data_IF_876050225172
#
_entry.id   IF_876050225172
#
_cell.length_a   1.000
_cell.length_b   1.000
_cell.length_c   1.000
_cell.angle_alpha   90.00
_cell.angle_beta   90.00
_cell.angle_gamma   90.00
#
_symmetry.space_group_name_H-M   'P 1'
#
loop_
_entity.id
_entity.type
_entity.pdbx_description
1 polymer ?
#
# COMPACT_ATOMS: atom_id res chain seq x y z
N UNK A 1 -56.27 -32.76 -12.06
CA UNK A 1 -57.39 -32.99 -10.45
C UNK A 1 -57.19 -34.52 -11.02
N UNK A 2 -56.28 -35.03 -9.80
CA UNK A 2 -56.88 -36.06 -8.51
C UNK A 2 -57.45 -37.21 -9.25
N UNK A 3 -56.71 -38.87 -8.76
CA UNK A 3 -56.66 -39.59 -8.09
C UNK A 3 -58.03 -40.10 -7.90
N UNK A 4 -58.63 -41.41 -8.28
CA UNK A 4 -57.84 -42.97 -7.62
C UNK A 4 -58.85 -43.59 -7.46
N UNK A 5 -58.45 -45.02 -7.91
CA UNK A 5 -59.50 -46.52 -7.78
C UNK A 5 -58.64 -47.68 -7.40
N UNK A 6 -58.61 -48.04 -5.90
CA UNK A 6 -57.56 -49.12 -5.32
C UNK A 6 -58.47 -50.16 -5.80
N UNK A 7 -58.35 -51.26 -5.63
CA UNK A 7 -58.51 -52.30 -5.73
C UNK A 7 -58.12 -53.85 -4.82
N UNK A 8 -58.31 -54.23 -3.49
CA UNK A 8 -58.09 -55.22 -3.20
C UNK A 8 -56.74 -55.98 -2.68
N UNK A 9 -55.89 -56.47 -2.07
CA UNK A 9 -56.66 -57.03 -0.73
C UNK A 9 -56.45 -58.50 -0.24
N UNK A 10 -55.85 -58.65 1.28
CA UNK A 10 -55.93 -59.95 1.91
C UNK A 10 -54.42 -60.76 1.41
N UNK A 11 -52.97 -60.87 2.60
CA UNK A 11 -53.30 -61.61 3.68
C UNK A 11 -52.00 -61.88 4.08
N UNK A 12 -51.19 -62.14 4.83
CA UNK A 12 -51.50 -62.86 5.94
C UNK A 12 -50.14 -63.70 6.76
N UNK A 13 -48.95 -63.15 7.34
CA UNK A 13 -48.47 -63.88 8.43
C UNK A 13 -47.53 -65.50 7.55
N UNK A 14 -46.29 -65.57 8.30
CA UNK A 14 -45.77 -65.43 9.04
C UNK A 14 -43.98 -65.44 8.70
N UNK A 15 -43.26 -65.40 9.28
CA UNK A 15 -41.48 -66.53 10.08
C UNK A 15 -40.32 -66.22 9.35
N UNK A 16 -39.68 -65.52 9.95
CA UNK A 16 -38.13 -65.47 9.79
C UNK A 16 -37.19 -66.51 9.80
N UNK A 17 -35.93 -66.17 9.05
CA UNK A 17 -34.62 -66.89 9.21
C UNK A 17 -33.93 -66.25 8.34
N UNK A 18 -32.68 -65.79 9.35
CA UNK A 18 -31.25 -64.68 9.18
C UNK A 18 -30.66 -65.70 8.42
N UNK A 19 -30.40 -64.94 6.95
CA UNK A 19 -28.86 -65.68 6.24
C UNK A 19 -28.12 -63.86 5.99
N UNK A 20 -26.59 -64.18 6.83
CA UNK A 20 -25.60 -63.16 6.07
C UNK A 20 -25.63 -62.77 5.46
N UNK A 21 -25.72 -61.23 4.70
CA UNK A 21 -25.14 -61.12 3.60
C UNK A 21 -24.21 -60.31 3.28
N UNK A 22 -22.90 -60.63 2.56
CA UNK A 22 -21.77 -60.19 2.37
C UNK A 22 -21.99 -59.35 1.73
N UNK A 23 -22.17 -58.39 2.12
CA UNK A 23 -22.22 -56.45 1.50
C UNK A 23 -21.29 -56.39 1.54
N UNK A 24 -19.97 -56.08 0.18
CA UNK A 24 -18.83 -55.37 -0.03
C UNK A 24 -18.87 -53.86 0.84
N UNK A 25 -17.86 -54.03 1.42
CA UNK A 25 -17.93 -52.38 2.02
C UNK A 25 -18.26 -51.34 1.20
N UNK A 26 -19.49 -50.53 1.52
CA UNK A 26 -19.37 -49.03 0.52
C UNK A 26 -18.45 -48.73 0.76
N UNK A 27 -17.79 -48.27 -0.40
CA UNK A 27 -17.03 -47.08 -0.21
C UNK A 27 -17.56 -45.97 0.61
N UNK A 28 -17.01 -45.66 1.71
CA UNK A 28 -16.96 -44.74 2.35
C UNK A 28 -16.40 -43.80 1.37
N UNK A 29 -16.77 -42.73 0.73
CA UNK A 29 -16.84 -41.58 0.48
C UNK A 29 -16.28 -40.65 1.66
N UNK A 30 -15.13 -41.02 1.60
CA UNK A 30 -14.26 -39.97 2.45
C UNK A 30 -14.92 -38.55 1.68
N UNK A 31 -15.68 -37.94 2.59
CA UNK A 31 -16.01 -36.51 2.68
C UNK A 31 -15.33 -36.23 2.97
N UNK A 32 -14.02 -35.43 1.60
CA UNK A 32 -12.97 -35.04 2.47
C UNK A 32 -13.82 -33.15 2.64
N UNK A 33 -13.27 -33.37 4.13
CA UNK A 33 -13.98 -32.38 5.34
C UNK A 33 -12.88 -31.53 3.92
N UNK A 34 -13.31 -30.48 2.96
CA UNK A 34 -12.50 -29.50 2.57
C UNK A 34 -13.48 -28.08 3.44
N UNK A 35 -12.65 -28.16 4.11
CA UNK A 35 -12.77 -26.98 5.88
C UNK A 35 -12.52 -26.02 3.90
N UNK A 36 -13.40 -24.74 4.11
CA UNK A 36 -13.16 -23.91 2.82
C UNK A 36 -12.40 -23.10 3.62
N UNK A 37 -11.38 -22.45 2.30
CA UNK A 37 -9.72 -22.02 2.48
C UNK A 37 -9.96 -20.59 3.80
N UNK A 38 -9.06 -20.58 4.64
CA UNK A 38 -9.24 -19.35 5.65
C UNK A 38 -8.57 -17.91 4.49
N UNK A 39 -8.66 -16.84 4.92
CA UNK A 39 -8.52 -15.66 4.11
C UNK A 39 -6.56 -16.07 3.94
N UNK A 40 -5.67 -16.10 5.01
CA UNK A 40 -4.48 -16.30 4.71
C UNK A 40 -3.81 -17.15 3.60
N UNK A 41 -4.42 -18.31 3.54
CA UNK A 41 -4.82 -19.31 2.23
C UNK A 41 -5.22 -19.20 1.14
N UNK A 42 -6.13 -18.08 0.82
CA UNK A 42 -6.48 -17.39 -0.21
C UNK A 42 -5.44 -16.07 -0.58
N UNK A 43 -5.11 -15.25 -0.09
CA UNK A 43 -4.09 -14.36 -0.26
C UNK A 43 -2.77 -14.96 -0.69
N UNK A 44 -2.63 -16.28 0.40
CA UNK A 44 -1.15 -16.68 -0.43
C UNK A 44 -1.56 -16.99 -2.03
N UNK A 45 -2.57 -18.41 -2.24
CA UNK A 45 -2.89 -18.62 -3.38
C UNK A 45 -2.81 -17.52 -4.41
N UNK A 46 -3.17 -16.10 -4.11
CA UNK A 46 -3.57 -14.91 -5.03
C UNK A 46 -2.27 -14.46 -5.42
N UNK A 47 -1.28 -14.10 -4.03
CA UNK A 47 0.02 -13.51 -4.22
C UNK A 47 0.79 -14.55 -5.23
N UNK A 48 0.67 -16.22 -5.31
CA UNK A 48 1.61 -17.51 -5.56
C UNK A 48 1.25 -16.82 -7.11
N UNK A 49 -0.32 -16.50 -7.46
CA UNK A 49 -0.70 -16.45 -9.03
C UNK A 49 0.16 -15.82 -9.41
N UNK A 50 0.27 -14.49 -8.92
CA UNK A 50 0.61 -12.93 -8.98
C UNK A 50 1.88 -13.14 -10.09
N UNK A 51 2.89 -13.67 -9.03
CA UNK A 51 4.25 -14.04 -8.84
C UNK A 51 4.87 -15.14 -9.92
N UNK A 52 3.91 -16.05 -9.98
CA UNK A 52 3.56 -17.15 -11.17
C UNK A 52 3.51 -16.01 -12.37
N UNK A 53 2.61 -15.29 -12.37
CA UNK A 53 2.81 -14.52 -13.79
C UNK A 53 3.74 -13.47 -14.51
N UNK A 54 4.17 -13.21 -13.19
CA UNK A 54 5.90 -12.46 -13.63
C UNK A 54 7.12 -13.36 -13.95
N UNK A 55 6.93 -14.07 -13.58
CA UNK A 55 7.96 -15.84 -14.03
C UNK A 55 9.69 -15.09 -13.58
N UNK A 56 10.42 -15.69 -13.92
CA UNK A 56 11.22 -15.43 -13.33
C UNK A 56 12.57 -13.93 -12.96
N UNK A 57 13.70 -14.24 -12.75
CA UNK A 57 14.30 -12.53 -12.54
C UNK A 57 14.40 -11.64 -13.86
N UNK A 58 14.58 -10.70 -13.75
CA UNK A 58 14.47 -9.91 -15.26
C UNK A 58 16.03 -9.78 -15.55
N UNK A 59 16.16 -9.49 -16.80
CA UNK A 59 17.39 -8.48 -17.37
C UNK A 59 17.46 -7.52 -17.20
N UNK A 60 18.46 -6.92 -16.95
CA UNK A 60 19.01 -5.72 -16.76
C UNK A 60 17.96 -4.28 -17.78
N UNK A 61 17.92 -4.85 -18.97
CA UNK A 61 16.70 -4.28 -19.77
C UNK A 61 14.97 -4.02 -19.46
N UNK A 62 14.62 -5.48 -19.20
CA UNK A 62 13.45 -5.44 -18.04
C UNK A 62 13.39 -4.76 -16.86
N UNK A 63 14.85 -4.58 -16.56
CA UNK A 63 14.66 -3.80 -15.32
C UNK A 63 14.77 -2.44 -15.34
N UNK A 64 14.93 -1.86 -16.36
CA UNK A 64 15.02 -0.60 -16.65
C UNK A 64 13.73 0.06 -16.84
N UNK A 65 13.05 -0.95 -17.30
CA UNK A 65 11.25 -0.48 -17.65
C UNK A 65 10.72 -0.54 -16.59
N UNK A 66 11.31 -0.88 -15.39
CA UNK A 66 10.33 -1.13 -13.84
C UNK A 66 11.01 -0.10 -12.70
N UNK A 67 11.84 0.41 -13.13
CA UNK A 67 12.91 1.16 -12.09
C UNK A 67 12.27 2.55 -12.50
N UNK A 68 12.31 3.73 -11.05
CA UNK A 68 11.43 4.62 -10.66
C UNK A 68 10.53 4.49 -10.36
N UNK A 69 9.65 5.59 -10.37
CA UNK A 69 8.19 5.95 -9.59
C UNK A 69 6.86 5.58 -10.29
N UNK A 70 6.35 4.95 -10.05
CA UNK A 70 4.97 4.66 -10.44
C UNK A 70 3.67 5.40 -9.89
N UNK A 71 2.35 5.63 -10.83
CA UNK A 71 1.29 6.11 -9.99
C UNK A 71 0.67 4.88 -11.07
N UNK A 72 -0.61 4.31 -9.72
CA UNK A 72 -1.23 3.46 -10.15
C UNK A 72 -2.73 3.73 -9.29
N UNK A 73 -3.69 3.77 -10.20
CA UNK A 73 -5.50 3.99 -9.77
C UNK A 73 -6.00 2.99 -10.53
N UNK A 74 -7.36 2.63 -9.91
CA UNK A 74 -8.45 1.63 -10.08
C UNK A 74 -9.43 2.00 -9.62
N UNK A 75 -10.75 1.25 -10.01
CA UNK A 75 -12.58 1.55 -9.75
C UNK A 75 -12.95 3.16 -9.81
N UNK A 76 -12.02 4.15 -10.93
CA UNK A 76 -12.28 5.36 -11.07
C UNK A 76 -13.80 4.93 -12.42
N UNK A 77 -14.11 4.14 -12.74
CA UNK A 77 -15.17 4.06 -14.04
C UNK A 77 -16.19 2.85 -13.67
N UNK A 78 -17.44 3.59 -12.50
CA UNK A 78 -18.85 3.83 -12.09
C UNK A 78 -19.23 4.31 -11.01
N UNK A 79 -20.56 4.30 -11.15
CA UNK A 79 -21.11 5.42 -10.33
C UNK A 79 -21.40 4.89 -8.44
N UNK A 80 -19.94 4.26 -8.28
CA UNK A 80 -20.09 3.84 -6.87
C UNK A 80 -18.29 4.33 -6.40
N UNK A 81 -18.20 5.07 -5.67
CA UNK A 81 -17.11 5.40 -4.63
C UNK A 81 -16.46 3.76 -3.91
N UNK A 82 -17.41 3.14 -3.87
CA UNK A 82 -16.68 1.82 -3.27
C UNK A 82 -15.81 0.73 -4.24
N UNK A 83 -14.42 1.32 -4.19
CA UNK A 83 -13.40 0.36 -5.28
C UNK A 83 -12.38 1.53 -5.46
N UNK A 84 -12.99 2.92 -5.48
CA UNK A 84 -11.52 3.59 -6.07
C UNK A 84 -10.36 3.66 -5.11
N UNK A 85 -8.83 3.99 -5.58
CA UNK A 85 -8.22 3.53 -5.08
C UNK A 85 -6.45 4.41 -5.41
N UNK A 86 -6.09 4.82 -5.23
CA UNK A 86 -4.62 5.28 -5.74
C UNK A 86 -3.37 4.27 -5.04
N UNK A 87 -2.53 4.38 -6.03
CA UNK A 87 -1.17 4.10 -5.42
C UNK A 87 -0.04 5.24 -5.64
N UNK A 88 0.79 5.44 -4.75
CA UNK A 88 2.21 6.04 -5.42
C UNK A 88 3.13 5.38 -4.85
N UNK A 89 3.94 4.32 -6.19
CA UNK A 89 5.10 3.59 -6.09
C UNK A 89 6.13 4.57 -6.03
N UNK A 90 7.14 4.89 -5.29
CA UNK A 90 8.53 5.31 -5.76
C UNK A 90 9.24 4.43 -5.25
N UNK A 91 10.71 4.69 -5.67
CA UNK A 91 11.69 3.84 -5.52
C UNK A 91 11.86 2.75 -4.34
N UNK A 92 11.34 3.25 -3.20
CA UNK A 92 11.68 2.78 -2.13
C UNK A 92 10.31 2.82 -1.08
N UNK A 93 9.35 3.25 -1.82
CA UNK A 93 8.13 3.70 -0.66
C UNK A 93 6.70 3.52 -1.46
N UNK A 94 5.69 3.00 -0.79
CA UNK A 94 4.51 2.87 -1.29
C UNK A 94 3.78 3.37 -0.81
N UNK A 95 2.61 4.32 -1.00
CA UNK A 95 1.57 4.96 0.07
C UNK A 95 0.13 4.69 -1.24
N UNK A 96 -0.48 4.08 -0.10
CA UNK A 96 -1.93 3.45 -0.75
C UNK A 96 -2.77 4.43 -0.35
N UNK A 97 -4.28 4.51 -0.96
CA UNK A 97 -5.06 5.01 -0.51
C UNK A 97 -6.65 4.32 -1.17
N UNK A 98 -8.01 4.68 -0.29
CA UNK A 98 -8.70 4.13 -0.62
C UNK A 98 -10.19 5.05 0.26
N UNK A 99 -11.12 5.31 -0.54
CA UNK A 99 -12.17 5.64 0.69
C UNK A 99 -12.49 4.60 1.82
N UNK A 100 -12.58 5.44 2.70
CA UNK A 100 -13.13 4.79 3.72
C UNK A 100 -12.28 3.95 4.78
N UNK A 101 -10.75 4.02 4.52
CA UNK A 101 -9.83 3.70 5.04
C UNK A 101 -8.50 4.78 5.38
N UNK A 102 -8.46 5.28 6.06
CA UNK A 102 -7.60 6.42 6.34
C UNK A 102 -6.02 6.44 5.14
N UNK A 103 -5.29 7.17 5.09
CA UNK A 103 -4.31 6.79 4.63
C UNK A 103 -3.04 6.46 5.48
N UNK A 104 -2.79 4.75 4.64
CA UNK A 104 -2.18 4.09 5.29
C UNK A 104 -0.56 4.49 4.79
N UNK A 105 0.21 5.47 5.79
CA UNK A 105 0.84 6.25 5.38
C UNK A 105 1.83 5.33 4.67
N UNK A 106 2.55 6.08 3.62
CA UNK A 106 3.03 4.85 3.26
C UNK A 106 4.59 4.04 3.70
N UNK A 107 4.92 2.80 2.99
CA UNK A 107 5.12 1.74 3.75
C UNK A 107 6.63 1.47 2.93
N UNK A 108 7.68 1.37 3.71
CA UNK A 108 9.15 0.69 2.93
C UNK A 108 8.42 -0.38 1.94
N UNK A 109 9.18 -0.82 0.56
CA UNK A 109 8.89 -2.23 0.34
C UNK A 109 9.86 -2.09 -0.99
N UNK A 110 10.44 -3.73 -0.79
CA UNK A 110 11.66 -4.42 -1.75
C UNK A 110 10.67 -4.46 -3.05
N UNK A 111 11.72 -4.16 -3.80
CA UNK A 111 11.53 -3.90 -5.66
C UNK A 111 12.02 -5.62 -6.19
N UNK A 112 11.03 -6.48 -6.13
CA UNK A 112 11.70 -7.64 -6.97
C UNK A 112 11.08 -7.56 -8.58
N UNK A 113 12.55 -7.71 -9.12
CA UNK A 113 12.11 -7.04 -10.66
C UNK A 113 12.07 -8.89 -11.44
N UNK A 114 11.15 -9.07 -12.16
CA UNK A 114 10.87 -9.93 -13.06
C UNK A 114 9.92 -9.76 -14.69
N UNK A 115 10.72 -11.26 -15.25
CA UNK A 115 10.90 -11.19 -17.00
C UNK A 115 9.38 -9.91 -17.43
N UNK A 116 8.73 -10.18 -16.52
CA UNK A 116 7.09 -9.59 -17.16
C UNK A 116 6.83 -8.87 -16.26
N UNK A 117 6.98 -7.76 -15.29
CA UNK A 117 6.67 -7.53 -13.85
C UNK A 117 7.89 -6.44 -12.88
N UNK A 118 7.11 -6.31 -12.48
CA UNK A 118 7.75 -5.94 -10.67
C UNK A 118 7.06 -6.19 -9.63
N UNK A 119 7.37 -6.81 -9.00
CA UNK A 119 6.56 -7.09 -7.34
C UNK A 119 7.36 -5.68 -6.73
N UNK A 120 6.37 -5.71 -5.31
CA UNK A 120 6.69 -4.78 -3.76
C UNK A 120 5.89 -5.62 -3.16
N UNK A 121 6.89 -6.06 -1.98
CA UNK A 121 6.28 -6.13 -0.29
C UNK A 121 6.25 -4.76 0.38
N UNK A 122 5.50 -4.43 0.69
CA UNK A 122 5.27 -3.08 1.65
C UNK A 122 4.39 -3.68 2.55
N UNK A 123 4.54 -3.64 3.80
CA UNK A 123 3.87 -4.45 5.16
C UNK A 123 2.77 -5.27 4.54
N UNK A 124 1.57 -4.88 4.67
CA UNK A 124 0.04 -5.42 3.78
C UNK A 124 0.03 -5.15 3.10
N UNK A 125 0.65 -4.66 2.15
CA UNK A 125 0.48 -4.44 0.73
C UNK A 125 1.84 -5.26 -0.51
N UNK A 126 0.81 -6.05 -0.94
CA UNK A 126 1.49 -6.31 -2.11
C UNK A 126 1.19 -5.96 -3.18
N UNK A 127 1.92 -5.50 -4.36
CA UNK A 127 1.81 -4.30 -5.18
C UNK A 127 2.96 -5.31 -6.68
N UNK A 128 2.02 -5.54 -8.03
CA UNK A 128 2.61 -6.12 -9.22
C UNK A 128 2.27 -4.87 -10.12
N UNK A 129 2.94 -4.61 -10.59
CA UNK A 129 3.11 -3.88 -11.91
C UNK A 129 3.59 -4.22 -13.27
N UNK A 130 2.54 -4.56 -14.43
CA UNK A 130 3.18 -5.39 -15.54
C UNK A 130 2.98 -4.41 -16.86
N UNK A 131 3.71 -4.28 -17.62
CA UNK A 131 3.83 -4.07 -18.90
C UNK A 131 2.75 -4.48 -20.02
N UNK A 132 1.38 -4.00 -19.66
CA UNK A 132 0.27 -4.70 -20.33
C UNK A 132 -0.40 -3.55 -20.52
N UNK A 133 -1.13 -2.99 -21.76
CA UNK A 133 -1.97 -1.92 -21.82
C UNK A 133 -3.05 -2.01 -20.92
N UNK A 134 -3.35 -0.89 -20.37
CA UNK A 134 -4.71 -0.71 -19.07
C UNK A 134 -5.55 0.60 -19.94
N UNK A 135 -6.78 -0.06 -19.87
CA UNK A 135 -7.91 1.05 -20.10
C UNK A 135 -7.87 1.98 -18.48
N UNK A 136 -7.94 3.12 -17.89
CA UNK A 136 -8.52 3.69 -17.59
C UNK A 136 -9.53 5.15 -18.14
N UNK A 137 -10.99 4.91 -18.38
CA UNK A 137 -11.66 5.76 -18.88
C UNK A 137 -11.64 5.80 -20.44
N UNK A 138 -10.98 7.27 -20.83
CA UNK A 138 -10.71 7.45 -22.24
C UNK A 138 -9.20 7.03 -22.39
N UNK A 139 -7.90 7.20 -21.29
CA UNK A 139 -7.11 7.21 -21.23
C UNK A 139 -6.43 5.59 -21.84
N UNK A 140 -5.47 5.16 -22.62
CA UNK A 140 -4.70 3.96 -22.58
C UNK A 140 -3.45 4.24 -21.99
N UNK A 141 -2.91 3.17 -20.51
CA UNK A 141 -1.97 3.51 -19.48
C UNK A 141 -1.03 2.46 -20.22
N UNK A 142 0.15 2.56 -19.78
CA UNK A 142 1.05 1.46 -20.52
C UNK A 142 1.51 -0.39 -19.75
N UNK A 143 0.80 0.34 -18.36
CA UNK A 143 0.54 -0.80 -17.38
C UNK A 143 -0.65 -1.17 -16.77
N UNK A 144 -0.66 -2.23 -16.08
CA UNK A 144 -1.44 -3.13 -15.02
C UNK A 144 -1.09 -2.30 -13.73
N UNK A 145 -1.58 -2.55 -13.10
CA UNK A 145 -1.36 -2.58 -11.73
C UNK A 145 -2.08 -3.47 -10.45
N UNK A 146 -1.80 -4.60 -9.62
CA UNK A 146 -2.46 -5.51 -8.95
C UNK A 146 -2.15 -5.25 -7.56
N UNK A 147 -2.74 -4.69 -7.23
CA UNK A 147 -2.47 -4.42 -5.43
C UNK A 147 -3.27 -5.15 -4.40
N UNK A 148 -2.66 -6.15 -4.04
CA UNK A 148 -3.50 -7.19 -2.51
C UNK A 148 -3.16 -6.35 -1.43
N UNK A 149 -4.23 -5.87 -0.38
CA UNK A 149 -4.15 -5.25 0.79
C UNK A 149 -5.17 -6.24 1.31
N UNK A 150 -4.69 -6.11 2.27
CA UNK A 150 -5.65 -7.33 3.81
C UNK A 150 -6.33 -8.23 2.89
N UNK A 151 -5.88 -8.89 2.07
CA UNK A 151 -7.03 -9.57 1.20
C UNK A 151 -7.57 -9.60 0.42
N UNK A 152 -7.97 -8.22 -0.01
CA UNK A 152 -8.24 -7.65 -0.79
C UNK A 152 -7.76 -7.63 -2.11
N UNK A 153 -8.06 -7.58 -3.34
CA UNK A 153 -7.56 -7.74 -4.55
C UNK A 153 -8.12 -6.69 -5.01
N UNK A 154 -7.11 -5.46 -5.83
CA UNK A 154 -7.80 -3.94 -6.33
C UNK A 154 -6.46 -4.18 -7.51
N UNK A 155 -7.29 -4.02 -8.88
CA UNK A 155 -6.79 -3.76 -10.30
C UNK A 155 -6.90 -2.13 -10.67
N UNK A 156 -5.90 -2.49 -11.40
CA UNK A 156 -6.17 -0.90 -11.89
C UNK A 156 -5.12 -0.20 -13.01
N UNK A 157 -4.82 0.84 -13.23
CA UNK A 157 -4.26 0.99 -14.58
C UNK A 157 -2.71 1.87 -13.97
N UNK A 158 -1.31 1.31 -14.37
CA UNK A 158 -0.33 2.17 -14.27
C UNK A 158 0.18 2.81 -15.14
N UNK A 159 1.21 4.25 -14.33
CA UNK A 159 2.11 4.75 -15.32
C UNK A 159 3.64 5.29 -15.09
N UNK A 160 4.23 5.36 -15.79
CA UNK A 160 5.66 5.70 -15.09
C UNK A 160 5.56 7.33 -14.68
N UNK A 161 6.22 7.66 -13.89
CA UNK A 161 6.62 9.32 -13.15
C UNK A 161 5.28 9.32 -12.77
N UNK A 162 5.30 9.94 -11.24
CA UNK A 162 4.17 10.92 -11.25
C UNK A 162 4.17 12.17 -12.11
N UNK A 163 2.87 13.13 -12.53
CA UNK A 163 2.93 13.80 -13.34
C UNK A 163 3.85 14.54 -12.77
N UNK A 164 4.68 15.44 -14.07
CA UNK A 164 5.94 15.96 -14.33
C UNK A 164 5.68 16.98 -13.84
N UNK A 165 6.62 17.11 -12.82
CA UNK A 165 6.68 18.70 -12.38
C UNK A 165 7.05 18.67 -10.70
N UNK A 166 6.69 17.80 -10.21
CA UNK A 166 7.04 17.50 -8.81
C UNK A 166 6.90 15.85 -7.90
N UNK A 167 8.21 15.63 -7.97
CA UNK A 167 8.11 14.35 -7.19
C UNK A 167 7.28 14.29 -6.26
N UNK A 168 6.22 13.26 -6.01
CA UNK A 168 5.03 13.17 -4.66
C UNK A 168 5.93 12.76 -3.47
N UNK A 169 6.68 13.97 -2.73
CA UNK A 169 7.62 13.25 -1.55
C UNK A 169 5.93 13.45 -0.26
N UNK A 170 6.55 12.85 0.72
CA UNK A 170 5.82 13.43 1.90
C UNK A 170 5.99 14.81 2.23
N UNK A 171 6.20 15.68 0.78
CA UNK A 171 5.91 17.27 0.99
C UNK A 171 5.00 17.59 0.01
N UNK A 172 4.38 16.42 -0.75
CA UNK A 172 3.46 17.08 -1.26
C UNK A 172 2.28 17.02 -0.53
N UNK A 173 2.17 16.00 0.57
CA UNK A 173 1.12 16.62 1.46
C UNK A 173 1.47 17.40 2.73
N UNK A 174 2.66 18.24 2.88
CA UNK A 174 3.20 18.99 3.94
C UNK A 174 1.86 19.73 4.35
N UNK A 175 1.09 20.87 3.93
CA UNK A 175 -0.31 21.38 4.29
C UNK A 175 -0.69 20.33 5.67
N UNK A 176 -1.03 19.07 5.31
CA UNK A 176 -1.56 18.35 6.31
C UNK A 176 -0.80 17.94 7.27
N UNK A 177 0.50 17.54 7.04
CA UNK A 177 1.74 17.69 8.20
C UNK A 177 1.85 18.76 8.90
N UNK A 178 1.94 19.95 8.48
CA UNK A 178 1.92 21.02 9.77
C UNK A 178 1.68 21.21 10.69
N UNK A 179 -0.06 20.67 11.51
CA UNK A 179 0.35 20.52 12.88
C UNK A 179 1.10 19.86 13.48
N UNK A 180 1.34 18.71 13.04
CA UNK A 180 2.25 17.84 13.45
C UNK A 180 4.05 18.40 13.54
N UNK A 181 4.20 18.99 12.45
CA UNK A 181 5.61 19.57 12.49
C UNK A 181 5.77 20.56 13.37
N UNK A 182 4.62 21.66 13.56
CA UNK A 182 5.08 22.53 14.12
C UNK A 182 4.37 22.26 16.03
N UNK A 183 3.85 21.01 16.87
CA UNK A 183 4.15 20.30 17.59
C UNK A 183 5.86 19.71 17.87
N UNK A 184 6.23 18.87 16.74
CA UNK A 184 7.76 18.18 16.99
C UNK A 184 8.73 19.77 17.25
N UNK A 185 8.34 21.06 16.29
CA UNK A 185 9.65 22.33 16.28
C UNK A 185 9.69 22.57 17.03
N UNK A 186 8.17 22.51 18.05
CA UNK A 186 8.31 23.27 19.35
C UNK A 186 9.14 22.69 20.12
N UNK A 187 9.63 20.74 20.53
CA UNK A 187 10.35 20.51 21.43
C UNK A 187 11.84 20.39 20.43
N UNK A 188 12.28 21.54 19.59
CA UNK A 188 13.86 21.65 18.93
C UNK A 188 14.34 22.50 20.21
N UNK A 189 15.61 21.86 20.39
CA UNK A 189 16.83 22.64 21.31
C UNK A 189 17.57 23.48 20.31
N UNK A 190 18.30 23.17 19.08
CA UNK A 190 19.31 23.78 18.67
C UNK A 190 18.24 23.95 16.73
N UNK A 191 18.50 25.45 16.67
CA UNK A 191 17.72 25.78 15.31
C UNK A 191 19.15 25.90 13.99
N UNK A 192 18.84 26.19 13.34
CA UNK A 192 17.80 26.02 12.34
C UNK A 192 17.21 24.06 12.18
N UNK A 193 16.19 23.74 12.61
CA UNK A 193 15.55 22.34 12.20
C UNK A 193 15.24 22.37 11.04
N UNK A 194 15.52 21.26 10.84
CA UNK A 194 15.72 20.53 9.34
C UNK A 194 14.59 18.86 9.39
N UNK A 195 13.20 19.56 8.97
CA UNK A 195 12.00 18.18 9.46
C UNK A 195 13.27 17.11 7.68
N UNK A 196 13.44 16.17 7.62
CA UNK A 196 14.07 14.86 6.96
C UNK A 196 13.16 13.97 6.40
N UNK A 197 11.97 13.74 7.29
CA UNK A 197 11.06 13.26 6.95
C UNK A 197 9.32 13.09 7.78
N UNK A 198 8.39 13.25 6.91
CA UNK A 198 7.10 13.42 7.92
C UNK A 198 6.21 12.57 6.92
N UNK A 199 5.31 12.15 8.15
CA UNK A 199 4.25 11.07 7.47
C UNK A 199 3.38 10.26 8.23
N UNK A 200 2.02 10.27 8.33
CA UNK A 200 1.34 9.25 8.87
C UNK A 200 2.04 7.82 9.40
N UNK A 201 1.42 7.43 10.69
CA UNK A 201 1.42 5.97 10.90
C UNK A 201 0.42 5.61 11.55
N UNK A 202 0.68 4.24 11.73
CA UNK A 202 -0.67 3.92 12.51
C UNK A 202 -1.36 4.74 13.37
N UNK A 203 -2.82 4.44 13.63
CA UNK A 203 -3.83 4.85 14.64
C UNK A 203 -3.90 6.57 14.90
N UNK A 204 -3.46 6.85 13.17
CA UNK A 204 -3.49 8.49 13.64
C UNK A 204 -2.53 9.49 13.85
N UNK A 205 -1.53 8.61 13.79
CA UNK A 205 -0.64 9.03 14.78
C UNK A 205 0.80 9.94 13.13
N UNK A 206 1.45 10.52 13.85
CA UNK A 206 2.18 11.07 12.43
C UNK A 206 4.02 11.12 12.99
N UNK A 207 4.76 10.64 12.76
CA UNK A 207 5.94 10.30 12.93
C UNK A 207 6.50 11.97 11.73
N UNK A 208 7.53 12.52 12.59
CA UNK A 208 8.41 13.92 11.90
C UNK A 208 9.85 13.44 12.66
N UNK A 209 11.01 13.23 11.89
CA UNK A 209 12.19 13.52 12.01
C UNK A 209 12.58 14.56 11.32
N UNK A 210 13.83 14.54 12.01
CA UNK A 210 14.57 16.08 11.97
C UNK A 210 15.45 16.42 12.47
N UNK A 211 16.39 16.95 11.68
CA UNK A 211 17.61 17.26 11.99
C UNK A 211 18.20 18.40 12.40
N UNK A 212 18.50 18.53 13.98
CA UNK A 212 18.57 20.15 14.43
C UNK A 212 20.03 20.61 14.09
N UNK A 213 20.17 22.20 14.28
CA UNK A 213 21.24 22.89 14.01
C UNK A 213 22.61 21.90 14.25
N UNK A 214 22.61 21.61 15.50
CA UNK A 214 23.94 20.64 15.92
C UNK A 214 24.22 19.49 15.01
N UNK A 215 23.09 19.14 14.40
CA UNK A 215 23.70 18.05 13.42
C UNK A 215 22.49 16.43 13.91
N UNK A 216 22.29 16.98 14.97
CA UNK A 216 21.42 15.77 15.75
C UNK A 216 20.23 15.73 15.43
N UNK A 217 19.85 14.00 15.36
CA UNK A 217 19.08 13.66 14.40
C UNK A 217 17.67 13.42 15.44
N UNK A 218 16.32 13.52 15.62
CA UNK A 218 15.27 13.38 16.17
C UNK A 218 14.50 12.19 15.58
N UNK A 219 13.62 11.07 15.97
CA UNK A 219 12.56 11.17 15.31
C UNK A 219 11.24 11.68 16.69
N UNK A 220 10.40 12.14 16.17
CA UNK A 220 9.17 12.96 17.31
C UNK A 220 7.87 11.88 16.66
N UNK A 221 6.97 11.24 17.36
CA UNK A 221 5.91 11.32 17.46
C UNK A 221 4.82 12.05 17.78
N UNK A 222 3.55 11.76 17.09
CA UNK A 222 2.66 12.95 17.59
C UNK A 222 1.38 12.30 17.40
N UNK A 223 0.50 11.91 18.34
CA UNK A 223 -0.77 11.29 18.34
C UNK A 223 -2.03 11.97 17.98
N UNK A 224 -3.00 11.22 17.26
CA UNK A 224 -4.49 11.91 16.47
C UNK A 224 -4.46 13.29 17.42
N UNK A 225 -4.36 13.38 18.81
CA UNK A 225 -5.24 14.56 19.42
C UNK A 225 -3.79 15.79 19.02
N UNK A 226 -2.38 15.58 18.54
CA UNK A 226 -1.70 16.70 17.85
C UNK A 226 -1.13 16.82 18.93
N UNK A 227 -0.34 16.19 20.12
CA UNK A 227 0.27 15.86 21.36
C UNK A 227 1.17 15.04 20.49
N UNK A 228 2.69 15.79 21.25
CA UNK A 228 4.03 15.00 21.01
C UNK A 228 4.07 13.71 22.20
N UNK A 229 3.80 12.70 21.62
CA UNK A 229 3.74 11.14 22.54
C UNK A 229 5.36 10.71 22.35
N UNK A 230 6.37 10.81 21.39
CA UNK A 230 7.49 10.37 21.56
C UNK A 230 8.41 11.66 21.11
N UNK A 231 9.72 11.71 21.17
CA UNK A 231 10.23 12.91 21.05
C UNK A 231 12.07 12.14 21.47
N UNK A 232 12.78 11.38 20.58
CA UNK A 232 13.80 10.70 20.88
C UNK A 232 14.73 11.03 19.75
N UNK A 233 16.19 10.58 20.49
CA UNK A 233 17.12 10.63 19.32
C UNK A 233 17.32 9.37 18.25
N UNK A 234 18.08 9.71 17.36
CA UNK A 234 18.04 8.50 16.68
C UNK A 234 19.66 8.75 15.97
N UNK A 235 19.84 7.16 15.38
CA UNK A 235 21.26 7.05 15.33
C UNK A 235 21.59 7.48 13.70
N UNK A 236 22.70 8.19 13.22
CA UNK A 236 23.29 8.38 11.73
C UNK A 236 22.75 6.87 10.67
N UNK A 237 23.12 5.87 11.32
CA UNK A 237 22.55 4.60 10.75
C UNK A 237 21.50 4.54 10.57
N UNK A 238 20.57 4.07 11.27
CA UNK A 238 18.65 4.85 11.21
C UNK A 238 18.44 5.68 10.02
N UNK A 239 18.40 5.33 9.22
CA UNK A 239 17.72 6.07 7.66
C UNK A 239 16.54 5.36 7.23
N UNK A 240 15.13 5.96 6.70
CA UNK A 240 14.27 5.50 5.98
C UNK A 240 14.45 6.25 4.69
N UNK A 241 14.29 5.22 3.80
CA UNK A 241 14.38 5.36 2.65
C UNK A 241 13.29 6.76 2.22
N UNK A 242 13.83 7.43 1.17
CA UNK A 242 13.23 9.16 1.25
C UNK A 242 13.56 9.69 2.16
N UNK A 243 14.28 9.54 3.16
CA UNK A 243 14.73 10.25 4.06
C UNK A 243 16.00 11.85 3.91
N UNK A 244 15.84 13.32 3.92
CA UNK A 244 16.36 13.97 3.55
C UNK A 244 16.32 14.31 2.48
N UNK A 245 15.47 13.82 1.18
CA UNK A 245 15.08 14.57 -0.19
C UNK A 245 13.45 14.28 -0.51
N UNK A 246 12.69 15.46 -0.25
CA UNK A 246 13.02 16.75 0.02
C UNK A 246 13.58 16.63 1.47
N UNK A 247 14.11 18.05 2.45
CA UNK A 247 14.30 18.79 3.25
C UNK A 247 13.20 19.86 3.80
N UNK A 248 12.52 19.89 4.96
CA UNK A 248 11.98 21.15 4.98
C UNK A 248 11.99 21.97 5.49
N UNK A 249 12.50 23.36 5.98
CA UNK A 249 12.74 24.80 6.82
C UNK A 249 10.93 24.91 7.32
N UNK A 250 10.74 25.32 8.28
CA UNK A 250 9.30 25.28 8.97
C UNK A 250 9.44 26.98 9.46
N UNK A 251 8.93 28.30 8.34
CA UNK A 251 9.63 29.75 8.41
C UNK A 251 10.87 29.93 8.40
N UNK A 252 11.55 31.59 8.70
CA UNK A 252 12.61 31.95 9.06
C UNK A 252 13.07 31.97 7.62
N UNK A 253 14.18 32.59 7.51
CA UNK A 253 14.94 33.28 6.39
C UNK A 253 15.08 32.10 5.07
N UNK A 254 15.29 32.35 3.65
CA UNK A 254 15.63 31.22 3.00
C UNK A 254 16.79 30.82 3.15
N UNK A 255 16.93 29.80 3.41
CA UNK A 255 18.57 28.66 3.11
C UNK A 255 19.12 29.20 3.02
N UNK A 256 20.58 29.37 2.49
CA UNK A 256 21.52 29.38 1.79
C UNK A 256 21.36 28.39 0.32
N UNK A 257 21.14 28.67 -0.76
CA UNK A 257 21.55 27.88 -1.94
C UNK A 257 23.17 27.32 -1.99
N UNK A 258 23.03 25.88 -1.57
CA UNK A 258 24.62 25.62 -1.67
C UNK A 258 24.41 24.52 -2.98
N UNK A 259 25.85 24.35 -2.92
CA UNK A 259 26.24 23.35 -4.86
C UNK A 259 25.38 22.48 -4.64
N UNK A 260 24.24 21.67 -5.70
CA UNK A 260 23.31 20.59 -5.68
C UNK A 260 21.99 20.88 -4.97
N UNK A 261 21.94 22.12 -4.47
CA UNK A 261 20.86 22.37 -3.63
C UNK A 261 19.64 23.17 -4.48
N UNK A 262 18.83 23.12 -5.00
CA UNK A 262 17.24 23.66 -5.35
C UNK A 262 16.57 23.98 -3.78
N UNK A 263 15.95 25.22 -3.87
CA UNK A 263 15.40 25.73 -2.67
C UNK A 263 13.52 26.52 -3.41
N UNK A 264 12.81 26.10 -3.12
CA UNK A 264 11.65 26.86 -3.17
C UNK A 264 10.76 26.79 -1.85
N UNK A 265 9.54 27.72 -2.29
CA UNK A 265 9.21 28.46 -1.02
C UNK A 265 7.86 27.18 -0.84
N UNK A 266 7.67 26.54 0.16
CA UNK A 266 6.83 25.96 0.62
C UNK A 266 5.12 26.81 1.20
N UNK A 267 4.13 26.62 0.87
CA UNK A 267 2.72 27.16 0.72
C UNK A 267 1.49 25.99 1.14
N UNK A 268 1.05 26.97 2.40
CA UNK A 268 -0.28 26.05 2.64
C UNK A 268 -1.63 25.88 1.45
N UNK A 269 -2.06 25.38 2.08
CA UNK A 269 -3.87 25.01 1.15
C UNK A 269 -4.31 26.48 1.02
N UNK A 270 -4.13 27.70 1.67
CA UNK A 270 -4.80 28.84 1.80
C UNK A 270 -3.30 29.73 1.13
N UNK A 271 -2.18 29.03 0.38
CA UNK A 271 -1.71 30.00 -0.17
C UNK A 271 -0.49 30.53 0.93
N UNK A 272 -0.79 30.20 2.29
CA UNK A 272 0.18 31.12 3.25
C UNK A 272 1.69 30.50 3.81
N UNK A 273 2.65 31.65 3.48
CA UNK A 273 3.66 30.93 3.40
C UNK A 273 4.49 30.04 4.59
N UNK A 274 4.84 28.52 4.09
CA UNK A 274 4.88 27.82 5.58
C UNK A 274 6.40 27.89 5.70
N UNK A 275 7.13 28.00 4.83
CA UNK A 275 8.76 28.18 4.49
C UNK A 275 9.17 27.45 3.95
N UNK A 276 9.79 26.58 3.41
CA UNK A 276 11.17 26.62 2.08
C UNK A 276 11.27 24.85 2.28
N UNK A 277 10.75 24.42 1.40
CA UNK A 277 11.67 22.80 0.65
C UNK A 277 13.17 23.00 0.15
N UNK A 278 14.07 22.15 0.18
CA UNK A 278 15.20 21.98 -0.16
C UNK A 278 15.27 20.67 -0.83
N UNK A 279 15.42 20.43 -1.90
CA UNK A 279 15.47 19.32 -2.70
C UNK A 279 17.10 19.29 -3.16
N UNK A 280 17.46 17.78 -3.58
CA UNK A 280 18.33 18.12 -4.27
C UNK A 280 18.58 17.84 -5.29
N UNK A 281 19.73 18.32 -6.14
CA UNK A 281 19.61 18.79 -7.53
C UNK A 281 20.76 18.67 -8.38
N UNK A 282 21.80 17.78 -7.46
CA UNK A 282 22.53 16.91 -8.12
C UNK A 282 23.06 15.91 -6.72
#
# INVERSE_FOLDING_TARGET
MRTTIRGLGFGGVVLALALFACSPPAQRNDESSSTPPSNEQREAAIAAQQLAALGGAADAATQANYTGDFQASGGLDADSDEGAWELSLLSDYAQFTRPGLGDDGGIPGDRQFHQHGMRVVAGPLTITIMEQPCQAGTTQQPYVAHVLFEGVAYDGCARRGAQQGERPTWASVLPDLIPAIDACVARVTTRPARITFAGAIDEGQTNVRLREGDGTRRECIVDGSGQVSAYDPISDLDRRGGEGDPEFQRGGNQPRAERCRTIAPATGHDGAPLGWLIRRSC
#
